data_IF_541679219793
#
_entry.id   IF_541679219793
#
_cell.length_a   1.000
_cell.length_b   1.000
_cell.length_c   1.000
_cell.angle_alpha   90.00
_cell.angle_beta   90.00
_cell.angle_gamma   90.00
#
_symmetry.space_group_name_H-M   'P 1'
#
loop_
_entity.id
_entity.type
_entity.pdbx_description
1 polymer ?
#
# COMPACT_ATOMS: atom_id res chain seq x y z
N UNK A 1 44.30 0.52 -40.92
CA UNK A 1 44.95 -0.41 -41.14
C UNK A 1 44.25 -1.45 -40.12
N UNK A 2 43.44 -2.10 -40.74
CA UNK A 2 43.24 -2.92 -41.35
C UNK A 2 44.04 -4.48 -40.38
N UNK A 3 43.63 -5.31 -39.43
CA UNK A 3 43.52 -6.17 -38.96
C UNK A 3 42.01 -6.76 -38.75
N UNK A 4 41.24 -7.06 -39.76
CA UNK A 4 40.91 -8.69 -40.56
C UNK A 4 40.12 -9.79 -39.00
N UNK A 5 38.59 -9.46 -39.45
CA UNK A 5 37.72 -9.86 -40.40
C UNK A 5 37.95 -11.14 -40.53
N UNK A 6 37.93 -12.31 -39.38
CA UNK A 6 38.01 -13.65 -39.61
C UNK A 6 37.28 -14.46 -37.98
N UNK A 7 36.32 -13.78 -37.79
CA UNK A 7 34.94 -14.62 -36.93
C UNK A 7 33.81 -14.20 -37.57
N UNK A 8 33.63 -14.83 -39.45
CA UNK A 8 32.00 -14.21 -39.85
C UNK A 8 31.66 -15.69 -40.77
N UNK A 9 32.15 -17.23 -40.28
CA UNK A 9 31.88 -18.38 -40.75
C UNK A 9 32.13 -19.46 -39.93
N UNK A 10 30.96 -19.75 -39.06
CA UNK A 10 29.93 -21.09 -39.12
C UNK A 10 29.68 -20.69 -37.55
N UNK A 11 28.41 -20.76 -37.31
CA UNK A 11 27.02 -21.64 -37.82
C UNK A 11 25.72 -21.02 -38.28
N UNK A 12 25.58 -21.31 -39.28
CA UNK A 12 24.13 -20.34 -39.74
C UNK A 12 23.29 -22.37 -39.47
N UNK A 13 21.76 -22.43 -39.13
CA UNK A 13 21.26 -23.43 -38.95
C UNK A 13 21.33 -23.82 -37.68
N UNK A 14 20.77 -23.06 -36.41
CA UNK A 14 19.87 -23.61 -35.83
C UNK A 14 18.01 -22.89 -35.69
N UNK A 15 17.24 -23.35 -36.87
CA UNK A 15 15.89 -23.45 -36.70
C UNK A 15 15.14 -22.57 -35.97
N UNK A 16 14.31 -21.80 -37.02
CA UNK A 16 12.72 -20.93 -36.56
C UNK A 16 12.31 -21.93 -35.52
N UNK A 17 12.13 -21.72 -34.34
CA UNK A 17 10.37 -21.85 -33.59
C UNK A 17 10.04 -20.93 -33.10
N UNK A 18 8.90 -20.25 -33.25
CA UNK A 18 8.12 -19.25 -32.56
C UNK A 18 7.86 -19.03 -30.88
N UNK A 19 8.52 -17.79 -30.66
CA UNK A 19 7.69 -17.45 -29.73
C UNK A 19 7.71 -15.55 -29.84
N UNK A 20 6.39 -15.21 -30.52
CA UNK A 20 6.43 -13.61 -30.90
C UNK A 20 5.87 -13.18 -29.13
N UNK A 21 6.59 -11.74 -29.13
CA UNK A 21 6.14 -11.44 -27.94
C UNK A 21 4.87 -11.44 -26.99
N UNK A 22 4.19 -11.83 -26.04
CA UNK A 22 3.34 -11.40 -25.11
C UNK A 22 3.49 -10.55 -23.68
N UNK A 23 3.96 -9.28 -24.29
CA UNK A 23 3.98 -8.39 -23.13
C UNK A 23 3.01 -8.74 -21.95
N UNK A 24 3.33 -9.30 -21.01
CA UNK A 24 2.40 -9.17 -19.56
C UNK A 24 1.36 -8.00 -19.99
N UNK A 25 -0.24 -8.17 -20.57
CA UNK A 25 -0.54 -6.85 -20.20
C UNK A 25 -1.14 -6.42 -18.68
N UNK A 26 -0.76 -5.60 -17.87
CA UNK A 26 -1.20 -5.26 -16.70
C UNK A 26 -2.52 -5.55 -16.39
N UNK A 27 -2.75 -6.53 -15.47
CA UNK A 27 -4.07 -6.89 -14.70
C UNK A 27 -4.82 -5.77 -15.13
N UNK A 28 -5.90 -5.15 -16.24
CA UNK A 28 -6.89 -4.57 -16.21
C UNK A 28 -7.81 -4.92 -14.77
N UNK A 29 -7.34 -4.02 -13.92
CA UNK A 29 -8.58 -3.86 -12.76
C UNK A 29 -9.30 -2.80 -13.30
N UNK A 30 -10.45 -3.33 -13.90
CA UNK A 30 -11.60 -2.72 -13.71
C UNK A 30 -11.69 -2.33 -12.64
N UNK A 31 -11.42 -1.73 -11.98
CA UNK A 31 -12.10 -1.15 -10.62
C UNK A 31 -13.30 -0.12 -11.49
N UNK A 32 -14.30 -0.95 -10.74
CA UNK A 32 -15.66 -0.01 -11.09
C UNK A 32 -15.72 1.20 -10.65
N UNK A 33 -14.92 2.36 -10.81
CA UNK A 33 -15.80 3.83 -10.24
C UNK A 33 -17.27 3.68 -10.24
N UNK A 34 -17.66 3.53 -9.57
CA UNK A 34 -19.57 3.74 -9.19
C UNK A 34 -20.08 2.60 -7.83
N UNK A 35 -18.93 2.32 -7.15
CA UNK A 35 -19.75 1.83 -5.95
C UNK A 35 -19.46 2.20 -4.85
N UNK A 36 -20.23 3.19 -4.68
CA UNK A 36 -20.45 3.55 -2.84
C UNK A 36 -20.89 2.04 -2.11
N UNK A 37 -20.00 2.12 -1.06
CA UNK A 37 -20.16 0.76 -0.78
C UNK A 37 -21.18 0.61 -0.05
N UNK A 38 -22.07 -0.23 -0.26
CA UNK A 38 -23.44 -0.77 0.66
C UNK A 38 -22.81 -1.06 1.70
N UNK A 39 -23.36 -0.48 2.69
CA UNK A 39 -22.85 -0.47 4.05
C UNK A 39 -23.63 -1.45 4.59
N UNK A 40 -22.37 -3.13 5.09
CA UNK A 40 -22.56 -3.78 5.74
C UNK A 40 -22.72 -4.08 7.08
N UNK A 41 -24.05 -5.09 6.77
CA UNK A 41 -24.78 -4.82 8.20
C UNK A 41 -23.56 -4.59 8.98
N UNK A 42 -24.02 -3.70 10.16
CA UNK A 42 -23.15 -3.56 11.34
C UNK A 42 -22.59 -4.85 12.12
N UNK A 43 -20.95 -5.12 12.35
CA UNK A 43 -20.63 -5.98 12.80
C UNK A 43 -20.38 -5.83 14.16
N UNK A 44 -20.69 -6.35 15.15
CA UNK A 44 -20.64 -6.49 16.51
C UNK A 44 -19.27 -5.41 16.82
N UNK A 45 -19.43 -3.39 16.46
CA UNK A 45 -18.42 -2.94 16.96
C UNK A 45 -17.47 -3.34 18.09
N UNK A 46 -16.30 -4.05 18.25
CA UNK A 46 -15.45 -3.98 19.47
C UNK A 46 -15.21 -2.65 20.45
N UNK A 47 -15.57 -2.16 20.99
CA UNK A 47 -15.42 -1.01 22.21
C UNK A 47 -16.21 0.12 21.55
N UNK A 48 -17.35 -0.17 21.92
CA UNK A 48 -18.30 0.51 21.24
C UNK A 48 -18.54 2.19 21.94
N UNK A 49 -17.78 2.21 23.32
CA UNK A 49 -17.29 3.68 23.91
C UNK A 49 -16.61 4.47 23.15
N UNK A 50 -15.64 3.81 22.13
CA UNK A 50 -14.69 4.50 21.36
C UNK A 50 -15.51 5.66 20.45
N UNK A 51 -15.42 6.51 20.21
CA UNK A 51 -15.76 7.30 18.90
C UNK A 51 -14.91 6.68 17.91
N UNK A 52 -16.17 6.74 16.60
CA UNK A 52 -15.47 7.04 15.16
C UNK A 52 -15.53 7.82 14.85
N UNK A 53 -15.06 7.83 13.39
CA UNK A 53 -14.94 9.31 12.15
C UNK A 53 -15.02 8.17 11.11
N UNK A 54 -15.58 8.95 9.98
CA UNK A 54 -16.09 8.48 8.91
C UNK A 54 -14.28 8.37 8.21
N UNK A 55 -14.57 7.45 7.46
CA UNK A 55 -13.21 7.79 6.44
C UNK A 55 -12.84 9.32 5.63
N UNK A 56 -13.82 9.81 5.19
CA UNK A 56 -13.84 11.42 4.29
C UNK A 56 -13.42 12.43 5.46
N UNK A 57 -14.37 11.96 6.47
CA UNK A 57 -13.77 13.22 7.96
C UNK A 57 -12.67 13.24 7.79
N UNK A 58 -12.53 11.58 8.35
CA UNK A 58 -10.62 11.90 8.53
C UNK A 58 -9.74 11.70 7.80
N UNK A 59 -9.70 11.94 6.25
CA UNK A 59 -9.08 12.61 5.52
C UNK A 59 -9.54 13.83 5.38
N UNK A 60 -10.38 14.40 5.57
CA UNK A 60 -10.25 16.12 5.68
C UNK A 60 -9.73 16.11 6.72
N UNK A 61 -9.81 15.86 7.84
CA UNK A 61 -8.95 16.02 9.47
C UNK A 61 -7.04 16.12 8.98
N UNK A 62 -6.75 14.71 8.52
CA UNK A 62 -5.09 14.49 8.17
C UNK A 62 -4.56 15.43 7.18
N UNK A 63 -5.30 15.96 5.59
CA UNK A 63 -5.16 16.96 5.07
C UNK A 63 -4.89 18.06 5.29
N UNK A 64 -5.70 18.46 6.26
CA UNK A 64 -5.86 19.60 7.06
C UNK A 64 -4.71 19.54 8.07
N UNK A 65 -3.79 18.55 8.22
CA UNK A 65 -2.50 18.74 9.59
C UNK A 65 -3.09 18.67 10.81
N UNK A 66 -4.75 18.70 10.61
CA UNK A 66 -5.07 18.37 12.29
C UNK A 66 -5.42 16.99 12.92
N UNK A 67 -4.99 16.14 12.24
CA UNK A 67 -5.31 15.07 12.62
C UNK A 67 -4.15 14.08 11.84
N UNK A 68 -3.73 12.98 13.17
CA UNK A 68 -2.84 11.79 12.65
C UNK A 68 -3.14 10.44 12.54
N UNK A 69 -2.58 9.60 11.60
CA UNK A 69 -3.39 8.31 11.88
C UNK A 69 -1.86 7.93 12.53
N UNK A 70 -2.61 6.65 13.35
CA UNK A 70 -1.52 5.69 14.19
C UNK A 70 -2.07 4.29 13.70
N UNK A 71 -1.04 3.61 13.28
CA UNK A 71 -0.94 2.60 12.68
C UNK A 71 -1.12 1.32 14.00
N UNK A 72 -1.30 0.76 14.33
CA UNK A 72 -1.44 -0.28 15.07
C UNK A 72 -0.66 -1.75 15.19
N UNK A 73 -0.85 -2.09 13.66
CA UNK A 73 -0.31 -3.22 13.32
C UNK A 73 1.51 -3.63 13.29
N UNK A 74 1.48 -4.62 13.39
CA UNK A 74 3.15 -4.81 13.27
C UNK A 74 3.91 -4.05 12.46
N UNK A 75 5.17 -3.97 12.99
CA UNK A 75 6.12 -3.08 11.63
C UNK A 75 6.38 -3.45 10.06
N UNK A 76 5.97 -5.04 10.04
CA UNK A 76 6.32 -5.34 8.71
C UNK A 76 4.73 -6.02 8.24
N UNK A 77 3.52 -5.52 8.65
CA UNK A 77 2.28 -5.10 8.03
C UNK A 77 2.45 -3.70 7.59
N UNK A 78 2.87 -2.63 8.13
CA UNK A 78 2.94 -1.50 8.38
C UNK A 78 3.96 -0.96 6.93
N UNK A 79 5.42 -1.93 6.92
CA UNK A 79 5.71 -1.65 5.66
C UNK A 79 5.82 -2.56 4.62
N UNK A 80 4.64 -3.30 4.73
CA UNK A 80 4.37 -4.32 3.43
C UNK A 80 3.19 -2.64 3.03
N UNK A 81 2.13 -2.75 3.42
CA UNK A 81 0.83 -1.25 3.35
C UNK A 81 0.71 -0.74 4.24
N UNK A 82 0.42 0.70 4.31
CA UNK A 82 -0.51 1.41 5.40
C UNK A 82 -0.42 2.70 3.91
N UNK A 83 -1.33 3.62 5.14
CA UNK A 83 -1.64 5.17 5.01
C UNK A 83 -0.74 5.78 5.11
N UNK A 84 -0.06 6.54 3.63
CA UNK A 84 0.82 7.08 3.59
C UNK A 84 1.18 8.63 5.02
N UNK A 85 2.10 8.55 5.39
CA UNK A 85 2.20 9.83 6.85
C UNK A 85 1.83 9.23 7.88
N UNK A 86 1.14 7.79 8.38
CA UNK A 86 0.69 7.24 9.39
C UNK A 86 2.06 6.81 10.17
N UNK A 87 2.14 6.83 11.37
CA UNK A 87 3.04 6.70 12.37
C UNK A 87 3.02 5.33 12.88
N UNK A 88 3.94 3.78 12.64
CA UNK A 88 3.78 3.08 13.29
C UNK A 88 3.50 2.92 15.01
N UNK A 89 2.80 2.41 15.58
CA UNK A 89 3.02 2.10 16.95
C UNK A 89 2.04 0.43 17.39
N UNK A 90 3.01 -0.56 17.02
CA UNK A 90 2.11 -1.71 17.43
C UNK A 90 1.15 -1.89 18.89
N UNK A 91 -0.19 -1.88 18.79
CA UNK A 91 -1.14 -2.39 20.44
C UNK A 91 0.37 -2.90 21.41
N UNK A 92 1.27 -4.14 20.96
CA UNK A 92 1.95 -4.69 22.24
C UNK A 92 2.86 -3.66 22.52
N UNK A 93 3.39 -2.71 22.39
CA UNK A 93 4.55 -1.66 22.44
C UNK A 93 3.86 -0.27 22.88
N UNK A 94 2.90 0.12 23.04
CA UNK A 94 2.66 1.59 22.87
C UNK A 94 3.09 2.85 23.73
N UNK A 95 3.44 1.99 24.69
CA UNK A 95 4.09 2.74 26.04
C UNK A 95 5.88 3.43 25.70
N UNK A 96 6.46 2.06 24.69
CA UNK A 96 7.70 2.86 24.17
C UNK A 96 7.73 3.18 23.01
N UNK A 97 6.97 3.71 22.94
CA UNK A 97 6.30 4.63 21.59
C UNK A 97 5.50 5.89 21.43
N UNK A 98 5.00 6.31 22.80
CA UNK A 98 4.60 7.33 23.18
C UNK A 98 5.33 8.67 22.35
N UNK A 99 6.49 8.69 22.47
CA UNK A 99 7.03 9.59 22.09
C UNK A 99 7.08 10.25 20.48
N UNK A 100 6.73 8.84 19.64
CA UNK A 100 6.30 9.49 18.48
C UNK A 100 5.55 9.70 18.15
N UNK A 101 4.48 10.01 19.15
CA UNK A 101 3.26 10.63 18.57
C UNK A 101 3.11 12.26 19.04
N UNK A 102 2.81 12.84 18.23
CA UNK A 102 2.65 14.20 18.13
C UNK A 102 1.58 14.87 18.92
N UNK A 103 1.77 15.87 19.87
CA UNK A 103 1.14 16.39 20.64
C UNK A 103 0.12 17.27 20.16
N UNK A 104 -1.10 17.38 20.65
CA UNK A 104 -1.93 18.59 20.13
C UNK A 104 -2.08 18.49 18.71
N UNK A 105 -2.46 17.36 18.13
CA UNK A 105 -3.17 16.52 17.22
C UNK A 105 -4.12 15.81 17.79
N UNK A 106 -5.25 15.94 16.44
CA UNK A 106 -6.12 14.55 16.83
C UNK A 106 -5.60 13.22 16.48
N UNK A 107 -5.43 11.92 17.19
CA UNK A 107 -5.13 10.75 16.83
C UNK A 107 -6.35 10.25 16.08
N UNK A 108 -6.19 9.56 15.17
CA UNK A 108 -6.59 8.56 14.50
C UNK A 108 -6.23 7.07 14.26
N UNK A 109 -6.53 6.18 15.41
CA UNK A 109 -5.61 5.38 15.60
C UNK A 109 -6.76 3.71 14.35
N UNK A 110 -5.94 3.18 13.83
CA UNK A 110 -6.75 2.06 12.93
C UNK A 110 -5.89 0.88 13.32
N UNK A 111 -6.32 -0.56 12.37
CA UNK A 111 -6.61 -1.53 12.80
C UNK A 111 -7.28 -2.22 11.50
N UNK A 112 -7.19 -3.77 11.15
CA UNK A 112 -7.72 -4.28 10.27
C UNK A 112 -8.44 -5.66 11.29
#
# INVERSE_FOLDING_TARGET
MKVSVLVLIAAAVFVAACAEAEKPAPPKNTAAAGATPAAAPPLPIPYPGVPRISLADAKVDFDAGRAVFIDTHSAASFASSRIKGAINVPAGALEANLNKIPKGKKIIAYCS
#
